data_IF_364933556355
#
_entry.id   IF_364933556355
#
_cell.length_a   1.000
_cell.length_b   1.000
_cell.length_c   1.000
_cell.angle_alpha   90.00
_cell.angle_beta   90.00
_cell.angle_gamma   90.00
#
_symmetry.space_group_name_H-M   'P 1'
#
loop_
_entity.id
_entity.type
_entity.pdbx_description
1 polymer ?
#
# COMPACT_ATOMS: atom_id res chain seq x y z
N UNK A 1 -23.74 7.24 -9.25
CA UNK A 1 -22.78 7.04 -8.29
C UNK A 1 -21.34 8.13 -8.52
N UNK A 2 -20.84 8.48 -8.18
CA UNK A 2 -20.03 9.44 -7.72
C UNK A 2 -18.64 8.52 -8.66
N UNK A 3 -17.66 8.60 -9.25
CA UNK A 3 -16.65 7.16 -9.66
C UNK A 3 -15.57 7.20 -8.29
N UNK A 4 -15.22 7.98 -7.58
CA UNK A 4 -14.24 8.40 -7.08
C UNK A 4 -14.46 7.83 -5.46
N UNK A 5 -16.18 7.45 -5.22
CA UNK A 5 -16.70 6.92 -3.72
C UNK A 5 -16.35 5.64 -4.19
N UNK A 6 -15.25 5.03 -4.95
CA UNK A 6 -14.90 3.30 -5.15
C UNK A 6 -14.12 3.29 -4.19
N UNK A 7 -13.07 4.07 -4.30
CA UNK A 7 -11.74 4.55 -4.07
C UNK A 7 -11.62 4.20 -2.33
N UNK A 8 -10.37 3.83 -1.93
CA UNK A 8 -10.18 3.88 -0.45
C UNK A 8 -9.37 5.34 -0.18
N UNK A 9 -10.00 5.48 1.18
CA UNK A 9 -9.34 7.11 1.45
C UNK A 9 -7.85 7.57 1.19
N UNK A 10 -6.91 6.78 1.38
CA UNK A 10 -5.64 6.41 1.08
C UNK A 10 -5.42 6.45 -0.14
N UNK A 11 -5.96 6.14 -1.28
CA UNK A 11 -5.96 6.50 -2.57
C UNK A 11 -6.28 7.99 -3.09
N UNK A 12 -7.57 8.41 -2.72
CA UNK A 12 -7.81 9.26 -2.82
C UNK A 12 -7.34 10.38 -2.12
N UNK A 13 -6.06 10.12 -1.49
CA UNK A 13 -5.24 11.18 -0.27
C UNK A 13 -4.49 11.57 -1.21
N UNK A 14 -3.94 10.60 -1.72
CA UNK A 14 -2.50 10.83 -2.63
C UNK A 14 -2.42 11.11 -4.42
N UNK A 15 -3.94 10.46 -4.37
CA UNK A 15 -4.59 11.95 -6.00
C UNK A 15 -4.95 13.74 -5.39
N UNK A 16 -5.03 13.19 -4.64
CA UNK A 16 -5.32 14.93 -3.78
C UNK A 16 -3.84 15.32 -3.31
N UNK A 17 -3.08 15.18 -3.33
CA UNK A 17 -1.82 15.32 -2.65
C UNK A 17 -1.38 15.21 -4.05
N UNK A 18 -1.30 14.70 -4.94
CA UNK A 18 -0.53 14.89 -6.76
C UNK A 18 -1.02 15.97 -7.24
N UNK A 19 -2.42 15.98 -6.93
CA UNK A 19 -3.15 17.66 -7.53
C UNK A 19 -3.02 18.82 -6.97
N UNK A 20 -2.03 18.34 -5.91
CA UNK A 20 -1.82 19.76 -5.04
C UNK A 20 -2.53 20.60 -3.88
N UNK A 21 -3.78 19.43 -3.76
CA UNK A 21 -5.06 20.03 -2.60
C UNK A 21 -4.97 19.42 -1.30
N UNK A 22 -5.13 20.10 -0.58
CA UNK A 22 -4.75 20.46 0.89
C UNK A 22 -5.94 19.42 1.49
N UNK A 23 -5.86 18.06 2.06
CA UNK A 23 -6.70 17.16 2.50
C UNK A 23 -5.86 17.50 4.19
N UNK A 24 -6.91 17.30 5.27
CA UNK A 24 -6.81 16.70 6.58
C UNK A 24 -7.21 15.29 7.02
N UNK A 25 -6.67 15.28 8.30
CA UNK A 25 -7.00 13.88 8.63
C UNK A 25 -8.46 13.85 9.47
N UNK A 26 -9.21 14.87 9.32
CA UNK A 26 -10.69 14.96 9.81
C UNK A 26 -11.35 14.54 8.06
N UNK A 27 -11.17 15.18 7.24
CA UNK A 27 -11.57 15.15 5.84
C UNK A 27 -12.26 13.89 5.25
N UNK A 28 -13.67 13.03 5.45
CA UNK A 28 -14.00 11.94 5.39
C UNK A 28 -13.87 11.97 3.58
N UNK A 29 -13.81 10.58 3.07
CA UNK A 29 -13.87 9.93 2.06
C UNK A 29 -14.86 11.13 1.06
N UNK A 30 -15.91 11.42 1.35
CA UNK A 30 -16.92 12.23 0.77
C UNK A 30 -16.97 13.50 0.50
N UNK A 31 -15.56 13.97 1.99
CA UNK A 31 -15.11 15.57 1.87
C UNK A 31 -14.37 15.77 0.74
N UNK A 32 -12.98 14.74 0.62
CA UNK A 32 -11.71 14.22 -0.70
C UNK A 32 -12.24 14.79 -1.66
N UNK A 33 -13.89 13.64 -1.96
CA UNK A 33 -14.20 13.52 -3.42
C UNK A 33 -14.85 14.91 -3.83
N UNK A 34 -15.26 15.54 -2.93
CA UNK A 34 -15.79 16.95 -3.43
C UNK A 34 -15.10 17.98 -3.28
N UNK A 35 -13.61 17.90 -2.68
CA UNK A 35 -12.40 18.53 -2.76
C UNK A 35 -11.62 18.71 -4.21
N UNK A 36 -11.24 17.42 -4.73
CA UNK A 36 -10.96 16.74 -5.92
C UNK A 36 -12.13 17.20 -7.00
N UNK A 37 -13.52 16.89 -6.84
CA UNK A 37 -14.56 17.44 -7.93
C UNK A 37 -14.46 18.63 -8.07
N UNK A 38 -14.12 19.98 -7.04
CA UNK A 38 -14.55 21.21 -7.47
C UNK A 38 -12.99 21.49 -7.54
N UNK A 39 -12.03 20.80 -7.68
CA UNK A 39 -10.60 21.78 -8.37
C UNK A 39 -11.07 22.37 -9.78
N UNK A 40 -10.17 23.58 -9.88
CA UNK A 40 -10.45 23.68 -11.27
C UNK A 40 -9.61 22.83 -12.34
N UNK A 41 -8.90 22.26 -12.06
CA UNK A 41 -7.97 21.32 -13.05
C UNK A 41 -8.88 19.62 -12.95
N UNK A 42 -9.84 19.74 -13.00
CA UNK A 42 -10.37 18.12 -12.29
C UNK A 42 -10.54 17.69 -13.81
N UNK A 43 -10.37 16.78 -14.20
CA UNK A 43 -10.17 15.83 -15.27
C UNK A 43 -10.43 14.09 -14.80
N UNK A 44 -11.70 14.15 -15.35
CA UNK A 44 -12.24 12.58 -14.99
C UNK A 44 -11.46 11.27 -15.06
N UNK A 45 -11.66 11.43 -16.60
CA UNK A 45 -10.32 10.48 -17.41
C UNK A 45 -9.18 11.09 -16.57
N UNK A 46 -8.36 11.86 -16.56
CA UNK A 46 -7.01 11.95 -15.60
C UNK A 46 -7.32 11.39 -13.88
N UNK A 47 -8.31 11.68 -13.98
CA UNK A 47 -8.21 10.87 -12.58
C UNK A 47 -8.38 9.33 -12.32
N UNK A 48 -9.51 9.08 -12.99
CA UNK A 48 -9.18 7.68 -13.32
C UNK A 48 -8.20 6.80 -13.85
N UNK A 49 -7.12 7.56 -14.47
CA UNK A 49 -6.28 7.13 -15.28
C UNK A 49 -4.93 6.66 -13.54
N UNK A 50 -5.00 7.73 -13.23
CA UNK A 50 -4.04 8.22 -11.81
C UNK A 50 -4.43 7.34 -11.03
N UNK A 51 -5.86 7.32 -10.58
CA UNK A 51 -6.11 6.32 -9.57
C UNK A 51 -6.36 4.97 -9.41
N UNK A 52 -5.78 4.23 -11.16
CA UNK A 52 -5.47 2.85 -11.61
C UNK A 52 -4.17 2.76 -11.15
N UNK A 53 -2.82 3.66 -11.22
CA UNK A 53 -1.54 3.27 -11.10
C UNK A 53 -1.89 4.08 -9.30
N UNK A 54 -2.36 4.37 -8.85
CA UNK A 54 -1.91 4.17 -7.54
C UNK A 54 -2.36 3.06 -7.16
N UNK A 55 -3.74 2.44 -7.25
CA UNK A 55 -4.15 1.33 -6.73
C UNK A 55 -3.27 0.56 -6.97
N UNK A 56 -2.84 0.23 -8.29
CA UNK A 56 -1.71 -1.00 -8.79
C UNK A 56 -0.54 -1.05 -7.71
N UNK A 57 0.45 0.37 -7.52
CA UNK A 57 1.11 0.74 -6.77
C UNK A 57 1.35 0.46 -5.37
N UNK A 58 0.21 0.74 -4.76
CA UNK A 58 -0.26 0.30 -2.96
C UNK A 58 -0.24 -1.41 -3.31
N UNK A 59 -0.91 -1.87 -4.57
CA UNK A 59 -0.59 -3.14 -4.16
C UNK A 59 0.30 -4.33 -4.36
N UNK A 60 1.39 -3.95 -5.61
CA UNK A 60 2.86 -3.92 -5.80
C UNK A 60 3.27 -4.02 -4.50
N UNK A 61 3.59 -2.51 -3.86
CA UNK A 61 4.06 -2.39 -2.31
C UNK A 61 3.38 -3.58 -1.27
N UNK A 62 2.23 -3.29 -1.03
CA UNK A 62 1.93 -4.20 -0.52
C UNK A 62 2.16 -6.16 -0.41
N UNK A 63 1.95 -6.57 -1.87
CA UNK A 63 2.82 -8.03 -1.99
C UNK A 63 4.41 -8.33 -1.84
N UNK A 64 5.39 -6.68 -2.07
CA UNK A 64 6.40 -6.96 -1.53
C UNK A 64 6.74 -6.85 -0.74
N UNK A 65 5.71 -6.01 0.56
CA UNK A 65 6.12 -6.28 2.01
C UNK A 65 5.93 -7.75 2.28
N UNK A 66 5.19 -8.36 1.98
CA UNK A 66 4.22 -9.73 2.59
C UNK A 66 5.67 -10.90 1.95
N UNK A 67 5.92 -10.86 0.72
CA UNK A 67 7.44 -11.38 0.40
C UNK A 67 8.45 -11.37 0.96
N UNK A 68 8.78 -10.25 1.40
CA UNK A 68 9.63 -10.09 2.58
C UNK A 68 9.73 -10.27 4.01
N UNK A 69 8.10 -10.36 4.20
CA UNK A 69 8.18 -11.03 5.50
C UNK A 69 8.25 -12.63 5.22
N UNK A 70 7.86 -13.13 4.83
CA UNK A 70 8.34 -14.52 4.33
C UNK A 70 8.97 -14.96 4.19
N UNK A 71 9.79 -14.12 3.19
CA UNK A 71 11.50 -14.54 3.56
C UNK A 71 12.06 -14.80 4.49
N UNK A 72 12.22 -13.65 5.49
CA UNK A 72 12.20 -13.54 6.66
C UNK A 72 12.07 -14.75 7.50
N UNK A 73 11.20 -14.88 7.19
CA UNK A 73 10.53 -16.15 8.20
C UNK A 73 10.95 -17.51 8.10
N UNK A 74 10.84 -17.41 6.88
CA UNK A 74 12.07 -18.93 5.87
C UNK A 74 13.35 -18.62 6.51
N UNK A 75 14.37 -17.55 6.46
CA UNK A 75 15.27 -17.61 6.51
C UNK A 75 15.68 -17.73 8.38
N UNK A 76 14.70 -17.30 8.89
CA UNK A 76 14.75 -17.31 10.42
C UNK A 76 14.49 -19.10 10.69
N UNK A 77 13.52 -19.80 10.08
CA UNK A 77 13.72 -21.05 10.23
C UNK A 77 14.75 -22.20 10.12
N UNK A 78 15.16 -21.87 8.85
CA UNK A 78 16.25 -22.54 8.25
C UNK A 78 17.36 -21.98 9.52
N UNK A 79 18.15 -20.86 9.91
CA UNK A 79 18.90 -20.35 11.12
C UNK A 79 18.67 -21.46 12.25
N UNK A 80 17.34 -21.39 12.88
CA UNK A 80 16.89 -22.03 13.79
C UNK A 80 17.44 -24.06 13.26
N UNK A 81 16.89 -24.26 12.52
CA UNK A 81 17.17 -25.73 12.14
C UNK A 81 18.96 -26.06 12.18
N UNK A 82 19.25 -25.28 11.52
CA UNK A 82 21.10 -25.47 10.93
C UNK A 82 21.33 -25.38 12.96
N UNK A 83 21.08 -24.51 13.89
CA UNK A 83 22.03 -24.32 14.88
C UNK A 83 21.46 -25.49 15.48
N UNK A 84 20.06 -26.21 15.42
CA UNK A 84 19.62 -27.69 15.80
C UNK A 84 20.67 -28.74 15.87
N UNK A 85 20.26 -28.48 14.25
CA UNK A 85 21.48 -29.83 13.57
C UNK A 85 22.78 -29.55 14.19
N UNK A 86 23.85 -28.32 14.03
CA UNK A 86 24.91 -28.01 14.59
C UNK A 86 25.28 -29.07 16.45
N UNK A 87 24.02 -28.40 16.93
CA UNK A 87 23.89 -28.75 18.68
C UNK A 87 23.95 -30.44 18.92
N UNK A 88 23.21 -31.12 17.43
CA UNK A 88 22.72 -32.29 17.97
C UNK A 88 24.01 -33.56 17.31
N UNK A 89 24.94 -32.61 16.52
CA UNK A 89 26.44 -32.96 15.81
C UNK A 89 27.26 -32.89 16.83
N UNK A 90 27.54 -31.63 17.58
CA UNK A 90 28.56 -31.93 18.82
C UNK A 90 28.16 -32.33 20.04
N UNK A 91 27.01 -32.99 20.18
CA UNK A 91 26.44 -33.58 21.43
C UNK A 91 26.87 -35.62 21.04
N UNK A 92 27.29 -35.69 20.06
CA UNK A 92 27.30 -37.02 19.24
C UNK A 92 28.78 -37.36 19.47
N UNK A 93 29.70 -36.26 19.23
CA UNK A 93 31.23 -36.53 19.33
C UNK A 93 31.41 -36.43 20.94
#
# INVERSE_FOLDING_TARGET
MAFLAKFRKVDLARLAEEMGIDITSEDRVIDICKKIKNSPDYEEEFAKGQLDVIVQEREAEAEIARAEIAKKERDAELARKERETERATNLRN
#
